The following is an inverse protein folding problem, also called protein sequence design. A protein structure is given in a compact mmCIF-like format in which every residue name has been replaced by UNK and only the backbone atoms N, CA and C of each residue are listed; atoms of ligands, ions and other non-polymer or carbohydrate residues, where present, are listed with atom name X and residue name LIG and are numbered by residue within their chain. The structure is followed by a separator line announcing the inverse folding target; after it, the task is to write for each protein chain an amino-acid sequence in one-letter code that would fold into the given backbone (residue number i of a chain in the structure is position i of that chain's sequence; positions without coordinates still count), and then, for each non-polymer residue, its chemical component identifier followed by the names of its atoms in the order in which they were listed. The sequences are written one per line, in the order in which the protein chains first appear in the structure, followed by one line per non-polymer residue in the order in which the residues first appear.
data_IF_325754659357
#
_entry.id   IF_325754659357
#
_cell.length_a   1.000
_cell.length_b   1.000
_cell.length_c   1.000
_cell.angle_alpha   90.00
_cell.angle_beta   90.00
_cell.angle_gamma   90.00
#
_symmetry.space_group_name_H-M   'P 1'
#
loop_
_entity.id
_entity.type
_entity.pdbx_description
1 polymer ?
#
# COMPACT_ATOMS: atom_id res chain seq x y z
N UNK A 1 -0.66 -6.72 -14.86
CA UNK A 1 -0.48 -7.87 -14.01
C UNK A 1 -1.41 -8.98 -13.77
N UNK A 2 -1.05 -10.23 -13.53
CA UNK A 2 -1.93 -10.90 -13.22
C UNK A 2 -2.07 -11.83 -12.01
N UNK A 3 -2.76 -12.09 -11.06
CA UNK A 3 -2.90 -12.61 -10.11
C UNK A 3 -3.45 -13.96 -10.15
N UNK A 4 -2.46 -15.05 -10.23
CA UNK A 4 -2.39 -16.49 -10.70
C UNK A 4 -3.02 -17.17 -9.08
N UNK A 5 -2.90 -16.64 -8.14
CA UNK A 5 -3.13 -17.92 -7.29
C UNK A 5 -3.41 -16.78 -5.73
N UNK A 6 -4.51 -16.40 -4.49
CA UNK A 6 -4.36 -15.76 -4.36
C UNK A 6 -3.78 -16.38 -2.73
N UNK A 7 -3.44 -15.39 -2.11
CA UNK A 7 -2.46 -15.63 -0.87
C UNK A 7 -3.85 -16.58 0.09
N UNK A 8 -3.18 -17.43 1.34
CA UNK A 8 -4.49 -17.37 2.02
C UNK A 8 -4.72 -17.28 3.05
N UNK A 9 -3.82 -15.95 3.42
CA UNK A 9 -4.37 -15.01 5.01
C UNK A 9 -4.25 -13.79 4.38
N UNK A 10 -5.49 -13.00 5.41
CA UNK A 10 -5.29 -11.59 4.98
C UNK A 10 -4.41 -11.19 5.90
N UNK A 11 -3.73 -10.00 5.44
CA UNK A 11 -2.43 -9.23 6.31
C UNK A 11 -2.59 -8.00 6.93
N UNK A 12 -4.14 -7.51 6.35
CA UNK A 12 -4.81 -6.43 6.90
C UNK A 12 -5.70 -6.93 7.63
N UNK A 13 -6.05 -7.17 8.77
CA UNK A 13 -7.09 -7.71 10.28
C UNK A 13 -7.05 -6.52 11.14
N UNK A 14 -8.40 -6.69 11.54
CA UNK A 14 -8.30 -5.34 12.49
C UNK A 14 -7.85 -5.15 13.89
N UNK A 15 -7.58 -6.52 14.29
CA UNK A 15 -6.90 -6.63 16.05
C UNK A 15 -5.25 -7.27 15.61
N UNK A 16 -4.28 -6.68 15.87
CA UNK A 16 -3.45 -7.18 16.34
C UNK A 16 -3.28 -8.09 17.57
N UNK A 17 -2.88 -9.44 17.06
CA UNK A 17 -2.44 -10.12 18.51
C UNK A 17 -1.09 -9.45 19.53
N UNK A 18 -0.20 -8.75 18.92
CA UNK A 18 0.92 -8.23 19.80
C UNK A 18 0.65 -6.88 18.28
N UNK A 19 1.77 -6.20 19.59
CA UNK A 19 1.82 -4.52 18.64
C UNK A 19 3.22 -4.65 18.55
N UNK A 20 4.14 -5.06 17.44
CA UNK A 20 5.04 -4.85 17.23
C UNK A 20 5.94 -3.39 16.70
N UNK A 21 4.72 -2.61 16.20
CA UNK A 21 4.79 -1.59 15.18
C UNK A 21 3.49 -0.52 15.86
N UNK A 22 3.88 0.79 16.74
CA UNK A 22 2.92 1.63 16.83
C UNK A 22 2.67 2.57 15.89
N UNK A 23 1.37 2.46 14.92
CA UNK A 23 1.34 3.38 13.80
C UNK A 23 0.39 4.92 14.43
N UNK A 24 0.28 4.38 16.20
CA UNK A 24 -0.29 5.97 16.36
C UNK A 24 0.96 6.39 17.16
N UNK A 25 2.27 5.52 17.29
CA UNK A 25 3.21 6.76 18.15
C UNK A 25 3.70 7.25 16.95
N UNK A 26 4.15 6.51 15.51
CA UNK A 26 4.60 6.97 14.38
C UNK A 26 4.00 8.49 14.13
N UNK A 27 3.29 8.38 14.03
CA UNK A 27 1.91 9.74 13.50
C UNK A 27 2.44 10.75 14.60
N UNK A 28 2.34 10.89 16.05
CA UNK A 28 2.28 11.25 17.06
C UNK A 28 3.87 12.10 16.72
N UNK A 29 4.76 11.16 16.03
CA UNK A 29 6.30 11.34 15.82
C UNK A 29 6.89 12.29 14.68
N UNK A 30 5.52 12.43 13.94
CA UNK A 30 5.31 13.18 12.32
C UNK A 30 6.36 11.57 11.38
N UNK A 31 6.41 10.46 11.30
CA UNK A 31 6.83 9.96 10.53
C UNK A 31 6.37 9.66 9.78
N UNK A 32 6.68 9.39 8.10
CA UNK A 32 5.48 8.97 6.81
C UNK A 32 6.05 7.24 6.74
N UNK A 33 5.04 7.03 7.30
CA UNK A 33 4.73 5.06 7.14
C UNK A 33 3.82 4.53 6.02
N UNK A 34 4.48 3.72 5.61
CA UNK A 34 4.04 3.32 4.14
C UNK A 34 4.08 1.63 4.12
N UNK A 35 2.83 1.20 3.97
CA UNK A 35 3.00 -0.35 3.71
C UNK A 35 2.63 -0.48 2.58
N UNK A 36 3.75 -0.99 1.63
CA UNK A 36 4.17 -1.27 -0.01
C UNK A 36 3.59 -3.04 -0.19
N UNK A 37 2.74 -3.08 -0.86
CA UNK A 37 2.66 -4.55 -1.66
C UNK A 37 2.31 -4.87 -2.74
N UNK A 38 2.17 -6.23 -3.29
CA UNK A 38 2.56 -6.06 -4.77
C UNK A 38 1.33 -5.82 -5.79
N UNK A 39 0.17 -5.39 -5.08
CA UNK A 39 -0.96 -4.90 -5.57
C UNK A 39 -1.57 -3.28 -4.80
N UNK A 40 -0.74 -2.98 -4.20
CA UNK A 40 -1.25 -1.66 -3.24
C UNK A 40 -0.39 -0.98 -2.64
N UNK A 41 -0.21 0.17 -2.83
CA UNK A 41 0.67 0.59 -1.91
C UNK A 41 -0.16 2.35 -0.60
N UNK A 42 -0.30 1.96 0.55
CA UNK A 42 -0.95 2.67 1.66
C UNK A 42 -0.30 3.60 2.37
N UNK A 43 -0.85 4.55 3.12
CA UNK A 43 0.09 5.52 3.95
C UNK A 43 -0.56 6.04 4.82
N UNK A 44 -0.49 5.57 6.17
CA UNK A 44 -0.85 6.28 7.47
C UNK A 44 -1.14 7.54 7.64
N UNK A 45 -2.68 8.23 7.96
CA UNK A 45 -2.74 9.23 7.84
C UNK A 45 -3.54 9.02 9.39
N UNK A 46 -3.71 10.56 9.92
CA UNK A 46 -4.64 10.46 11.90
C UNK A 46 -6.32 10.01 11.64
N UNK A 47 -6.21 9.89 10.14
CA UNK A 47 -7.64 8.96 9.67
C UNK A 47 -8.20 7.83 9.33
N UNK A 48 -6.35 6.94 9.38
CA UNK A 48 -6.34 5.52 9.24
C UNK A 48 -5.63 5.30 8.13
N UNK A 49 -5.60 4.05 7.69
CA UNK A 49 -4.82 3.90 6.11
C UNK A 49 -5.45 4.24 4.92
N UNK A 50 -4.99 4.85 4.08
CA UNK A 50 -5.06 5.58 3.03
C UNK A 50 -4.53 4.60 1.46
N UNK A 51 -5.32 4.36 1.11
CA UNK A 51 -4.75 3.34 -0.32
C UNK A 51 -4.26 4.54 -1.40
N UNK A 52 -3.71 4.34 -1.80
CA UNK A 52 -2.72 5.80 -2.46
C UNK A 52 -2.56 5.41 -4.17
N UNK A 53 -1.75 3.80 -3.97
CA UNK A 53 -1.23 3.42 -5.33
C UNK A 53 -1.94 2.28 -5.24
N UNK A 54 -2.25 1.59 -6.62
CA UNK A 54 -2.92 -0.04 -7.42
C UNK A 54 -2.02 -0.32 -8.56
N UNK A 55 -1.37 -1.18 -8.18
CA UNK A 55 -0.83 -1.73 -9.40
C UNK A 55 -1.82 -2.23 -10.98
N UNK A 56 -1.06 -2.27 -11.94
CA UNK A 56 -1.89 -1.91 -13.03
C UNK A 56 -2.18 -3.20 -13.18
N UNK A 57 -3.86 -3.10 -13.57
CA UNK A 57 -4.65 -4.14 -14.36
C UNK A 57 -5.30 -5.20 -12.82
N UNK A 58 -4.91 -4.41 -11.37
CA UNK A 58 -5.28 -4.76 -10.53
C UNK A 58 -7.24 -4.16 -10.16
N UNK A 59 -7.87 -4.52 -10.20
CA UNK A 59 -9.65 -4.86 -9.72
C UNK A 59 -9.90 -3.85 -8.04
N UNK A 60 -10.00 -3.05 -8.23
CA UNK A 60 -9.87 -2.08 -6.63
C UNK A 60 -10.99 -3.19 -5.79
N UNK A 61 -12.04 -3.56 -6.25
CA UNK A 61 -13.49 -3.83 -5.69
C UNK A 61 -12.68 -5.53 -5.24
N UNK A 62 -12.53 -6.11 -6.51
CA UNK A 62 -12.75 -7.57 -6.12
C UNK A 62 -10.59 -8.51 -5.63
N UNK A 63 -9.90 -7.68 -5.50
CA UNK A 63 -8.31 -7.88 -5.24
C UNK A 63 -7.88 -7.21 -4.36
N UNK A 64 -8.47 -5.64 -3.77
CA UNK A 64 -8.03 -5.49 -2.56
C UNK A 64 -9.05 -5.03 -1.59
N UNK A 65 -10.33 -4.35 -1.35
CA UNK A 65 -11.16 -4.00 -0.77
C UNK A 65 -12.18 -5.52 -0.20
N UNK A 66 -11.81 -6.72 -1.21
CA UNK A 66 -12.89 -7.76 -0.47
C UNK A 66 -11.03 -8.69 -0.18
N UNK A 67 -10.41 -8.48 -0.13
CA UNK A 67 -9.28 -9.12 0.72
C UNK A 67 -9.04 -8.51 2.33
N UNK A 68 -9.38 -7.48 2.35
CA UNK A 68 -9.15 -6.91 3.75
C UNK A 68 -10.23 -6.84 4.82
N UNK A 69 -10.02 -6.53 6.33
CA UNK A 69 -10.63 -7.12 7.24
C UNK A 69 -11.62 -5.57 7.36
N UNK A 70 -10.83 -4.74 7.00
CA UNK A 70 -11.74 -3.17 7.00
C UNK A 70 -11.47 -2.41 5.90
N UNK A 71 -12.02 -1.23 5.53
CA UNK A 71 -11.90 -0.48 4.33
C UNK A 71 -11.10 0.96 4.76
N UNK A 72 -9.94 0.86 3.59
CA UNK A 72 -9.25 1.92 3.94
C UNK A 72 -9.62 3.46 3.05
N UNK A 73 -9.37 4.24 3.59
CA UNK A 73 -9.63 5.49 3.46
C UNK A 73 -9.04 5.23 1.45
N UNK A 74 -10.03 5.67 0.32
CA UNK A 74 -9.49 5.91 -1.12
C UNK A 74 -8.68 6.96 -0.97
N UNK A 75 -7.46 7.42 -1.23
CA UNK A 75 -7.30 8.88 -1.59
C UNK A 75 -7.51 9.90 -2.75
N UNK A 76 -8.11 10.77 -2.72
CA UNK A 76 -8.36 11.53 -4.03
C UNK A 76 -7.12 11.36 -4.78
N UNK A 77 -6.11 11.52 -4.70
CA UNK A 77 -4.91 10.79 -5.67
C UNK A 77 -4.98 9.82 -6.17
N UNK A 78 -5.33 8.71 -5.55
CA UNK A 78 -5.74 7.23 -5.97
C UNK A 78 -4.55 7.34 -7.73
N UNK A 79 -3.52 7.10 -7.43
CA UNK A 79 -3.11 6.33 -9.11
C UNK A 79 -2.23 4.97 -9.14
N UNK A 80 -1.99 4.26 -9.83
CA UNK A 80 -1.17 3.74 -10.66
C UNK A 80 -0.07 3.54 -10.26
N UNK A 81 0.38 2.22 -9.45
CA UNK A 81 1.91 2.09 -9.36
C UNK A 81 2.61 2.53 -10.61
N UNK A 82 4.15 2.81 -10.59
CA UNK A 82 4.82 3.09 -11.76
C UNK A 82 5.10 1.51 -12.67
N UNK A 83 4.41 1.68 -14.06
CA UNK A 83 4.34 0.70 -14.69
C UNK A 83 5.64 -0.23 -14.64
N UNK A 84 6.40 0.56 -14.87
CA UNK A 84 8.31 0.01 -14.94
C UNK A 84 8.61 -1.14 -13.77
N UNK A 85 7.63 -1.22 -12.93
CA UNK A 85 8.25 -1.91 -11.44
C UNK A 85 7.43 -3.83 -12.15
N UNK A 86 5.97 -3.54 -13.47
CA UNK A 86 5.74 -4.38 -13.89
C UNK A 86 6.51 -5.00 -15.06
N UNK A 87 7.93 -4.74 -15.90
CA UNK A 87 8.03 -4.84 -17.14
C UNK A 87 9.43 -5.45 -16.18
N UNK A 88 9.54 -6.68 -16.93
CA UNK A 88 10.99 -7.38 -16.65
C UNK A 88 12.53 -6.46 -17.54
N UNK A 89 12.90 -5.58 -17.16
CA UNK A 89 13.71 -5.06 -18.31
C UNK A 89 14.02 -3.27 -16.71
N UNK A 90 15.07 -3.17 -17.12
CA UNK A 90 16.14 -1.71 -16.76
C UNK A 90 14.92 -1.28 -16.46
N UNK A 91 14.78 -0.18 -15.26
CA UNK A 91 13.46 0.42 -14.87
C UNK A 91 14.39 1.82 -15.68
N UNK A 92 15.57 2.04 -15.62
CA UNK A 92 16.74 3.14 -15.63
C UNK A 92 16.08 4.39 -14.56
N UNK A 93 15.92 3.61 -13.67
CA UNK A 93 15.46 4.48 -12.08
C UNK A 93 16.85 5.59 -11.29
N UNK A 94 16.16 6.90 -11.59
CA UNK A 94 17.34 8.16 -11.06
C UNK A 94 16.79 8.32 -9.54
N UNK A 95 17.71 8.14 -8.41
CA UNK A 95 17.36 8.37 -7.16
C UNK A 95 17.10 9.38 -6.96
N UNK A 96 15.98 10.33 -6.08
CA UNK A 96 16.28 11.73 -5.76
C UNK A 96 17.19 12.53 -4.99
N UNK A 97 17.32 13.54 -5.90
CA UNK A 97 18.34 14.56 -5.20
C UNK A 97 17.63 14.70 -3.38
N UNK A 98 18.73 14.65 -2.98
CA UNK A 98 18.73 14.77 -1.53
C UNK A 98 18.11 16.68 -1.10
N UNK A 99 17.18 16.06 -0.35
CA UNK A 99 16.37 17.42 0.38
C UNK A 99 17.17 18.26 1.18
N UNK A 100 17.49 19.35 0.50
CA UNK A 100 18.82 20.28 1.83
C UNK A 100 17.89 21.02 2.45
#
# INVERSE_FOLDING_TARGET
MHIVQEGRVNKFIRELPEITFSGKIALERGLDVRYITERAVFTLKEDGLHLIEIAPGVDLQKDILDKMDFTPVISPELKLMDERLFIDAAMGFVLPEAAH
#
